data_IF_003640934699
#
_entry.id   IF_003640934699
#
_cell.length_a   1.000
_cell.length_b   1.000
_cell.length_c   1.000
_cell.angle_alpha   90.00
_cell.angle_beta   90.00
_cell.angle_gamma   90.00
#
_symmetry.space_group_name_H-M   'P 1'
#
loop_
_entity.id
_entity.type
_entity.pdbx_description
1 polymer ?
#
# COMPACT_ATOMS: atom_id res chain seq x y z
N UNK A 1 14.99 25.62 1.96
CA UNK A 1 14.75 24.50 0.93
C UNK A 1 15.85 23.25 0.46
N UNK A 2 15.83 22.10 1.21
CA UNK A 2 17.24 21.57 0.36
C UNK A 2 16.16 19.84 -0.88
N UNK A 3 17.21 20.02 -1.28
CA UNK A 3 16.58 18.99 -2.67
C UNK A 3 16.72 17.60 -1.98
N UNK A 4 15.57 16.99 -2.21
CA UNK A 4 15.15 15.57 -1.85
C UNK A 4 15.29 14.52 -2.87
N UNK A 5 16.50 13.79 -2.88
CA UNK A 5 16.61 12.90 -4.08
C UNK A 5 15.59 11.30 -3.78
N UNK A 6 14.82 11.20 -4.35
CA UNK A 6 14.07 9.87 -4.36
C UNK A 6 13.92 8.79 -5.09
N UNK A 7 14.22 9.59 -6.23
CA UNK A 7 13.93 8.44 -7.52
C UNK A 7 14.39 7.29 -7.58
N UNK A 8 15.72 7.12 -6.61
CA UNK A 8 16.29 5.52 -6.46
C UNK A 8 15.47 4.71 -5.72
N UNK A 9 14.90 5.44 -4.67
CA UNK A 9 14.30 4.77 -3.54
C UNK A 9 12.87 3.94 -4.53
N UNK A 10 12.15 5.73 -5.04
CA UNK A 10 10.94 4.96 -6.14
C UNK A 10 11.79 3.66 -7.06
N UNK A 11 11.93 3.61 -7.78
CA UNK A 11 12.68 3.04 -8.87
C UNK A 11 12.52 1.31 -7.91
N UNK A 12 13.75 1.54 -6.65
CA UNK A 12 13.41 -0.12 -5.77
C UNK A 12 12.53 0.03 -5.04
N UNK A 13 11.39 0.86 -5.11
CA UNK A 13 9.93 -0.18 -4.95
C UNK A 13 9.64 -0.47 -6.02
N UNK A 14 9.01 0.16 -7.21
CA UNK A 14 8.53 -0.46 -7.93
C UNK A 14 8.78 -1.57 -8.87
N UNK A 15 10.30 -1.76 -8.65
CA UNK A 15 11.21 -3.32 -9.22
C UNK A 15 11.11 -4.54 -8.08
N UNK A 16 10.18 -3.78 -6.39
CA UNK A 16 10.49 -4.39 -5.94
C UNK A 16 8.84 -5.00 -4.98
N UNK A 17 7.92 -4.52 -6.03
CA UNK A 17 6.79 -4.82 -5.34
C UNK A 17 6.22 -5.87 -6.75
N UNK A 18 5.58 -6.80 -5.93
CA UNK A 18 4.55 -7.96 -6.30
C UNK A 18 3.81 -8.00 -6.25
N UNK A 19 3.03 -8.80 -7.55
CA UNK A 19 1.53 -9.44 -7.54
C UNK A 19 1.51 -10.81 -6.82
N UNK A 20 0.54 -10.89 -6.12
CA UNK A 20 -0.02 -12.54 -5.67
C UNK A 20 -0.92 -12.75 -6.39
N UNK A 21 -1.54 -13.67 -6.71
CA UNK A 21 -2.53 -14.26 -7.06
C UNK A 21 -3.39 -15.13 -5.98
N UNK A 22 -4.70 -15.48 -6.03
CA UNK A 22 -5.36 -16.31 -5.47
C UNK A 22 -4.21 -17.80 -5.31
N UNK A 23 -4.21 -18.24 -6.28
CA UNK A 23 -3.44 -19.39 -6.73
C UNK A 23 -2.04 -19.97 -6.00
N UNK A 24 -1.53 -18.31 -5.47
CA UNK A 24 0.19 -18.35 -4.36
C UNK A 24 -0.57 -17.88 -3.24
N UNK A 25 -1.74 -18.26 -2.32
CA UNK A 25 -2.04 -17.66 -1.60
C UNK A 25 -1.96 -19.23 -0.55
N UNK A 26 -1.85 -20.65 -0.94
CA UNK A 26 -1.56 -21.66 -0.32
C UNK A 26 0.51 -21.49 0.24
N UNK A 27 1.05 -21.32 -1.06
CA UNK A 27 2.61 -20.71 -0.83
C UNK A 27 2.67 -19.23 0.39
N UNK A 28 2.30 -18.56 0.29
CA UNK A 28 1.93 -17.56 1.38
C UNK A 28 1.67 -18.08 2.29
N UNK A 29 0.42 -18.77 2.85
CA UNK A 29 0.13 -19.39 4.40
C UNK A 29 1.28 -20.59 4.64
N UNK A 30 2.15 -21.10 4.05
CA UNK A 30 3.04 -21.93 4.66
C UNK A 30 4.23 -21.11 4.91
N UNK A 31 4.82 -19.90 4.56
CA UNK A 31 5.16 -19.29 4.68
C UNK A 31 5.12 -18.67 5.96
N UNK A 32 4.03 -18.42 6.41
CA UNK A 32 3.35 -17.56 7.72
C UNK A 32 4.10 -18.44 8.95
N UNK A 33 5.14 -17.46 9.33
CA UNK A 33 5.22 -18.00 11.40
C UNK A 33 4.69 -17.37 11.96
N UNK A 34 4.52 -18.03 13.41
CA UNK A 34 4.25 -17.44 13.99
C UNK A 34 5.22 -17.54 15.15
N UNK A 35 6.06 -15.92 15.43
CA UNK A 35 7.29 -16.46 16.30
C UNK A 35 6.46 -16.21 17.67
N UNK A 36 7.76 -17.40 18.57
CA UNK A 36 7.52 -17.73 19.84
C UNK A 36 8.01 -16.19 20.38
N UNK A 37 6.60 -15.09 21.14
CA UNK A 37 7.28 -13.77 22.10
C UNK A 37 6.18 -13.56 22.65
N UNK A 38 6.31 -12.39 23.63
CA UNK A 38 4.91 -11.82 23.83
C UNK A 38 3.83 -11.52 22.65
N UNK A 39 2.52 -11.67 23.24
CA UNK A 39 1.72 -10.89 22.25
C UNK A 39 2.00 -9.87 21.94
N UNK A 40 1.30 -9.16 20.60
CA UNK A 40 1.47 -8.48 19.87
C UNK A 40 0.48 -6.78 20.83
N UNK A 41 1.45 -5.94 20.71
CA UNK A 41 0.12 -4.46 21.59
C UNK A 41 -0.68 -4.38 20.32
N UNK A 42 -2.19 -4.13 20.75
CA UNK A 42 -2.79 -3.81 19.90
C UNK A 42 -3.68 -2.17 20.30
N UNK A 43 -3.48 -1.27 19.22
CA UNK A 43 -3.60 0.14 20.09
C UNK A 43 -4.78 0.77 18.36
N UNK A 44 -5.81 1.15 19.18
CA UNK A 44 -6.83 1.69 18.54
C UNK A 44 -6.26 3.24 18.68
N UNK A 45 -6.57 4.22 17.62
CA UNK A 45 -6.35 5.65 17.69
C UNK A 45 -7.06 5.93 16.52
N UNK A 46 -7.75 7.41 16.91
CA UNK A 46 -8.14 8.33 15.29
C UNK A 46 -7.15 9.18 15.16
N UNK A 47 -6.41 8.49 13.69
CA UNK A 47 -5.47 9.06 12.98
C UNK A 47 -5.86 8.87 11.66
N UNK A 48 -5.28 9.59 11.03
CA UNK A 48 -4.56 9.09 9.44
C UNK A 48 -3.93 7.93 9.02
N UNK A 49 -3.93 7.20 8.49
CA UNK A 49 -3.03 6.09 8.22
C UNK A 49 -1.25 6.57 7.56
N UNK A 50 -1.25 7.86 7.33
CA UNK A 50 -0.07 8.66 7.27
C UNK A 50 0.77 8.69 8.84
N UNK A 51 -0.47 9.29 9.50
CA UNK A 51 -0.09 10.05 10.61
C UNK A 51 0.24 8.73 11.83
N UNK A 52 -0.34 7.73 11.85
CA UNK A 52 -0.18 6.39 11.76
C UNK A 52 1.35 5.99 11.89
N UNK A 53 0.90 5.91 10.31
CA UNK A 53 2.93 5.23 9.41
C UNK A 53 3.87 6.42 10.27
N UNK A 54 4.00 7.46 10.42
CA UNK A 54 5.01 8.67 10.78
C UNK A 54 5.55 7.99 11.73
N UNK A 55 4.20 8.06 12.75
CA UNK A 55 4.57 7.54 14.31
C UNK A 55 5.07 6.14 14.74
N UNK A 56 4.49 5.29 13.75
CA UNK A 56 4.92 4.12 14.01
C UNK A 56 6.66 3.42 13.34
N UNK A 57 6.81 4.52 12.59
CA UNK A 57 8.23 4.08 11.53
C UNK A 57 9.35 4.70 12.25
N UNK A 58 9.02 6.30 12.98
CA UNK A 58 9.82 6.67 13.98
C UNK A 58 10.03 5.65 15.36
N UNK A 59 8.93 4.77 15.49
CA UNK A 59 9.33 4.16 16.76
C UNK A 59 10.15 2.43 16.57
N UNK A 60 9.40 1.74 15.22
CA UNK A 60 9.91 0.63 14.91
C UNK A 60 10.90 0.59 13.30
N UNK A 61 11.24 1.76 13.05
CA UNK A 61 11.67 1.62 11.33
C UNK A 61 10.86 1.14 10.57
N UNK A 62 10.89 0.18 10.49
CA UNK A 62 9.64 -0.49 9.15
C UNK A 62 7.95 -0.60 9.94
N UNK A 63 7.44 -0.33 8.68
CA UNK A 63 5.65 -0.49 9.22
C UNK A 63 5.45 -1.50 7.72
N UNK A 64 4.43 -2.24 8.55
CA UNK A 64 3.67 -2.36 7.40
C UNK A 64 2.11 -1.84 7.43
N UNK A 65 1.85 -1.23 6.04
CA UNK A 65 0.51 -0.61 5.79
C UNK A 65 -0.63 -1.10 4.90
N UNK A 66 -1.75 -1.70 5.66
CA UNK A 66 -2.86 -2.16 4.72
C UNK A 66 -3.51 -0.40 3.87
N UNK A 67 -3.64 -0.60 2.29
CA UNK A 67 -3.81 -0.07 1.44
C UNK A 67 -5.79 -0.42 1.06
N UNK A 68 -6.72 0.71 1.92
CA UNK A 68 -8.16 0.20 1.35
C UNK A 68 -8.06 0.29 0.03
N UNK A 69 -7.40 -0.50 -1.07
CA UNK A 69 -7.69 -0.69 -2.57
C UNK A 69 -9.08 -0.76 -3.15
N UNK A 70 -8.77 0.09 -3.91
CA UNK A 70 -9.90 -0.12 -5.09
C UNK A 70 -9.44 -1.31 -6.23
N UNK A 71 -10.44 -2.26 -6.19
CA UNK A 71 -10.25 -3.29 -6.88
C UNK A 71 -9.67 -2.82 -8.35
N UNK A 72 -10.53 -2.18 -9.02
CA UNK A 72 -10.42 -2.01 -10.54
C UNK A 72 -9.64 -0.86 -10.59
N UNK A 73 -9.33 0.60 -9.92
CA UNK A 73 -8.39 1.48 -9.70
C UNK A 73 -7.04 1.59 -9.33
N UNK A 74 -6.05 1.55 -10.00
CA UNK A 74 -4.97 1.73 -9.11
C UNK A 74 -4.99 3.49 -8.33
N UNK A 75 -5.07 3.34 -6.98
CA UNK A 75 -5.05 4.69 -6.51
C UNK A 75 -6.38 5.06 -5.91
N UNK A 76 -7.18 4.33 -6.36
CA UNK A 76 -9.07 4.31 -6.66
C UNK A 76 -8.94 6.12 -7.17
N UNK A 77 -9.73 7.01 -6.86
CA UNK A 77 -10.09 8.11 -7.34
C UNK A 77 -9.30 9.38 -7.06
N UNK A 78 -8.02 9.15 -7.17
CA UNK A 78 -7.30 10.05 -6.54
C UNK A 78 -7.04 11.26 -7.59
N UNK A 79 -6.94 10.81 -9.04
CA UNK A 79 -6.86 11.88 -10.18
C UNK A 79 -7.83 12.59 -9.94
N UNK A 80 -9.35 12.35 -9.47
CA UNK A 80 -10.28 12.76 -9.80
C UNK A 80 -10.76 13.65 -8.38
N UNK A 81 -9.80 13.55 -7.26
CA UNK A 81 -9.89 14.17 -6.06
C UNK A 81 -10.82 13.61 -5.31
N UNK A 82 -10.88 11.94 -5.40
CA UNK A 82 -11.53 11.91 -4.40
C UNK A 82 -10.75 11.77 -2.93
N UNK A 83 -11.91 11.44 -1.99
CA UNK A 83 -11.16 11.51 -0.78
C UNK A 83 -11.23 9.93 -0.07
N UNK A 84 -10.26 9.21 -0.02
CA UNK A 84 -10.55 8.48 1.23
C UNK A 84 -9.09 7.49 0.89
N UNK A 85 -9.19 6.72 2.01
CA UNK A 85 -7.82 6.25 2.41
C UNK A 85 -6.58 5.59 1.68
N UNK A 86 -7.10 5.36 0.45
CA UNK A 86 -5.94 4.80 -0.70
C UNK A 86 -5.77 6.21 -1.41
N UNK A 87 -6.86 7.09 -1.73
CA UNK A 87 -6.34 8.16 -2.24
C UNK A 87 -5.48 9.04 -1.31
N UNK A 88 -5.37 9.33 -0.53
CA UNK A 88 -4.50 9.56 0.50
C UNK A 88 -3.30 9.16 0.80
N UNK A 89 -3.09 7.30 0.50
CA UNK A 89 -2.10 7.58 0.05
C UNK A 89 -1.42 7.28 -1.22
N UNK A 90 -2.14 7.60 -1.90
CA UNK A 90 -1.47 7.48 -3.73
C UNK A 90 -1.27 9.06 -3.52
N UNK A 91 -1.81 9.90 -3.29
CA UNK A 91 -1.09 11.35 -3.14
C UNK A 91 -0.12 11.61 -2.77
N UNK A 92 0.07 11.20 -1.49
CA UNK A 92 1.15 11.56 -0.23
C UNK A 92 2.42 10.87 -0.60
N UNK A 93 2.42 9.41 -1.50
CA UNK A 93 3.30 8.61 -1.74
C UNK A 93 3.71 8.33 -3.21
N UNK A 94 5.23 7.47 -3.68
CA UNK A 94 5.37 6.51 -4.29
C UNK A 94 4.22 5.41 -4.95
N UNK A 95 3.31 5.41 -4.13
CA UNK A 95 2.52 4.07 -4.39
C UNK A 95 2.10 3.95 -5.52
N UNK A 96 1.43 4.86 -5.74
CA UNK A 96 0.07 4.49 -7.53
C UNK A 96 1.35 4.09 -8.89
N UNK A 97 2.62 4.62 -8.82
CA UNK A 97 3.94 3.67 -10.19
C UNK A 97 3.78 2.26 -9.23
N UNK A 98 3.92 2.04 -8.15
CA UNK A 98 3.96 0.68 -7.43
C UNK A 98 2.63 0.00 -7.99
N UNK A 99 1.26 0.48 -7.91
CA UNK A 99 0.48 -0.10 -8.54
C UNK A 99 0.03 -0.21 -9.69
N UNK A 100 0.18 0.39 -10.64
CA UNK A 100 0.13 0.37 -12.12
C UNK A 100 0.31 -0.19 -13.03
N UNK A 101 1.69 -1.30 -12.32
CA UNK A 101 2.89 -1.75 -13.22
C UNK A 101 1.37 -3.35 -13.11
N UNK A 102 0.77 -3.92 -12.25
CA UNK A 102 0.04 -4.96 -12.61
C UNK A 102 -1.52 -4.74 -12.80
N UNK A 103 -1.37 -4.31 -14.02
CA UNK A 103 -2.73 -4.37 -14.81
C UNK A 103 -3.65 -5.42 -14.55
N UNK A 104 -3.25 -6.78 -14.61
CA UNK A 104 -3.42 -8.43 -14.16
C UNK A 104 -4.92 -8.13 -13.20
N UNK A 105 -4.40 -7.60 -11.92
CA UNK A 105 -5.38 -7.28 -10.72
C UNK A 105 -6.64 -6.69 -11.32
N UNK A 106 -6.22 -5.78 -11.61
CA UNK A 106 -7.37 -4.37 -12.21
C UNK A 106 -8.54 -5.09 -13.37
N UNK A 107 -7.94 -5.85 -14.21
CA UNK A 107 -8.41 -6.36 -15.99
C UNK A 107 -9.14 -7.64 -14.95
N UNK A 108 -8.87 -8.51 -14.20
CA UNK A 108 -9.37 -9.24 -13.55
C UNK A 108 -10.61 -8.75 -12.78
N UNK A 109 -10.90 -7.71 -11.37
CA UNK A 109 -11.48 -7.37 -10.99
C UNK A 109 -12.72 -6.53 -11.87
N UNK A 110 -12.48 -6.20 -13.04
CA UNK A 110 -12.91 -5.80 -13.96
C UNK A 110 -14.20 -6.30 -15.18
N UNK A 111 -13.65 -7.85 -15.24
CA UNK A 111 -14.35 -8.59 -15.85
C UNK A 111 -15.82 -8.64 -15.67
N UNK A 112 -17.40 -9.30 -16.83
CA UNK A 112 -18.25 -9.37 -16.85
C UNK A 112 -18.98 -10.37 -15.31
N UNK A 113 -17.55 -11.53 -15.11
CA UNK A 113 -17.96 -12.70 -14.49
C UNK A 113 -17.80 -12.01 -12.93
N UNK A 114 -16.98 -11.09 -12.49
CA UNK A 114 -16.69 -10.53 -11.43
C UNK A 114 -17.58 -10.19 -10.13
N UNK A 115 -17.91 -10.66 -9.23
CA UNK A 115 -18.37 -10.15 -8.10
C UNK A 115 -18.41 -8.76 -7.48
N UNK A 116 -18.82 -8.44 -6.79
CA UNK A 116 -19.04 -7.57 -5.72
C UNK A 116 -17.70 -7.70 -4.59
N UNK A 117 -17.42 -9.45 -4.52
CA UNK A 117 -16.68 -9.69 -3.42
C UNK A 117 -15.04 -9.51 -3.90
N UNK A 118 -14.90 -9.38 -5.51
CA UNK A 118 -13.31 -9.43 -6.03
C UNK A 118 -12.83 -10.36 -6.18
N UNK A 119 -11.62 -10.14 -5.64
CA UNK A 119 -10.72 -11.44 -5.62
C UNK A 119 -9.50 -11.48 -4.66
N UNK A 120 -9.19 -12.51 -4.09
CA UNK A 120 -7.90 -12.63 -3.50
C UNK A 120 -6.39 -12.10 -3.70
N UNK A 121 -6.44 -11.35 -4.84
CA UNK A 121 -5.10 -10.78 -5.25
C UNK A 121 -4.69 -9.27 -4.68
N UNK A 122 -3.28 -9.83 -4.30
CA UNK A 122 -2.45 -8.88 -3.59
C UNK A 122 -1.23 -8.29 -4.37
N UNK A 123 -1.23 -6.67 -3.87
CA UNK A 123 0.05 -6.25 -4.15
C UNK A 123 0.75 -5.87 -2.78
N UNK A 124 1.87 -6.19 -2.99
CA UNK A 124 2.98 -5.97 -1.97
C UNK A 124 3.72 -4.86 -2.68
N UNK A 125 4.06 -3.70 -1.98
CA UNK A 125 5.16 -2.69 -2.63
C UNK A 125 6.01 -2.56 -1.11
N UNK A 126 7.35 -3.11 -1.68
CA UNK A 126 8.06 -2.35 -0.56
C UNK A 126 8.76 -1.25 -0.20
N UNK A 127 9.35 -0.56 0.12
CA UNK A 127 9.64 0.83 0.72
C UNK A 127 9.24 2.08 -0.17
N UNK A 128 7.74 1.73 -0.10
CA UNK A 128 7.34 2.71 -1.12
C UNK A 128 7.64 4.58 -0.02
N UNK A 129 8.23 5.22 -0.74
CA UNK A 129 8.80 6.42 -0.45
C UNK A 129 7.78 7.48 -0.01
N UNK A 130 7.05 8.15 1.30
CA UNK A 130 6.46 8.97 1.57
C UNK A 130 7.09 10.02 1.58
N UNK A 131 6.21 11.63 0.79
CA UNK A 131 6.57 12.12 0.09
C UNK A 131 5.82 13.51 0.81
N UNK A 132 4.87 13.04 1.63
CA UNK A 132 3.83 14.43 2.07
C UNK A 132 3.08 13.87 2.89
N UNK A 133 2.87 14.70 3.77
CA UNK A 133 2.00 14.82 4.89
C UNK A 133 0.09 14.68 5.06
N UNK A 134 -0.42 15.09 5.34
CA UNK A 134 -2.15 15.13 5.50
C UNK A 134 -2.97 16.12 5.05
N UNK A 135 -1.67 17.27 5.25
CA UNK A 135 -2.18 19.01 4.72
C UNK A 135 -1.24 19.06 3.52
N UNK A 136 -0.86 17.82 2.55
CA UNK A 136 -0.12 17.96 1.81
C UNK A 136 1.09 18.67 1.57
N UNK A 137 1.80 18.95 2.95
CA UNK A 137 2.99 19.78 2.42
C UNK A 137 3.44 18.58 2.24
N UNK A 138 5.19 18.95 1.37
CA UNK A 138 6.56 18.42 1.37
C UNK A 138 7.13 17.92 2.68
N UNK A 139 7.43 16.85 3.09
CA UNK A 139 8.49 16.41 4.21
C UNK A 139 10.04 16.74 4.18
#
# INVERSE_FOLDING_TARGET
>A
TGRVEFAEAQRAAETGSRLYRPADAADLLRELTWPAGPLAEVRVQNATTLEATAQLAAEFGRVGVLNFASARNPGGGFLGGSQAQEESLARSSGLYPCLTQFAEMYAYNSLPTSTALYSDHLIYSPGVPVLRNDDGQWL
#
